data_IF_591768856639
#
_entry.id   IF_591768856639
#
_cell.length_a   1.000
_cell.length_b   1.000
_cell.length_c   1.000
_cell.angle_alpha   90.00
_cell.angle_beta   90.00
_cell.angle_gamma   90.00
#
_symmetry.space_group_name_H-M   'P 1'
#
loop_
_entity.id
_entity.type
_entity.pdbx_description
1 polymer ?
#
# COMPACT_ATOMS: atom_id res chain seq x y z
N UNK A 1 15.52 -15.69 -8.79
CA UNK A 1 14.47 -14.75 -8.37
C UNK A 1 13.34 -14.88 -8.99
N UNK A 2 12.92 -14.23 -10.21
CA UNK A 2 11.42 -14.14 -10.66
C UNK A 2 10.83 -15.88 -10.75
N UNK A 3 11.77 -16.81 -10.97
CA UNK A 3 10.63 -17.72 -11.06
C UNK A 3 10.29 -18.62 -10.36
N UNK A 4 11.01 -17.72 -9.17
CA UNK A 4 10.56 -18.46 -7.80
C UNK A 4 9.06 -17.65 -7.38
N UNK A 5 9.22 -16.63 -7.63
CA UNK A 5 8.07 -15.40 -7.51
C UNK A 5 6.76 -15.44 -8.17
N UNK A 6 7.45 -16.28 -9.41
CA UNK A 6 5.90 -16.79 -10.45
C UNK A 6 5.40 -17.94 -9.79
N UNK A 7 6.62 -18.56 -8.82
CA UNK A 7 5.66 -19.56 -8.41
C UNK A 7 5.12 -19.61 -6.91
N UNK A 8 5.67 -18.63 -6.42
CA UNK A 8 5.04 -18.00 -5.52
C UNK A 8 3.42 -17.13 -5.48
N UNK A 9 3.41 -16.64 -6.88
CA UNK A 9 2.73 -15.91 -6.88
C UNK A 9 1.30 -17.01 -7.67
N UNK A 10 1.69 -17.95 -8.09
CA UNK A 10 0.83 -18.90 -8.84
C UNK A 10 -0.02 -20.05 -7.28
N UNK A 11 1.19 -20.58 -6.25
CA UNK A 11 0.59 -20.69 -5.23
C UNK A 11 -0.28 -19.75 -4.44
N UNK A 12 -0.06 -18.60 -4.26
CA UNK A 12 -1.23 -17.50 -3.75
C UNK A 12 -2.57 -17.74 -4.40
N UNK A 13 -2.50 -17.75 -6.23
CA UNK A 13 -3.42 -17.74 -6.57
C UNK A 13 -4.50 -18.79 -6.53
N UNK A 14 -3.74 -20.14 -6.48
CA UNK A 14 -4.71 -21.40 -5.81
C UNK A 14 -5.23 -20.73 -4.98
N UNK A 15 -5.10 -20.34 -3.66
CA UNK A 15 -5.91 -19.69 -2.52
C UNK A 15 -6.97 -18.47 -2.83
N UNK A 16 -6.81 -17.69 -3.81
CA UNK A 16 -7.84 -16.72 -4.59
C UNK A 16 -6.94 -15.49 -3.91
N UNK A 17 -5.38 -15.21 -3.38
CA UNK A 17 -5.12 -14.22 -3.03
C UNK A 17 -3.89 -13.56 -3.78
N UNK A 18 -3.68 -12.78 -3.05
CA UNK A 18 -2.11 -12.03 -4.33
C UNK A 18 -0.91 -12.68 -3.72
N UNK A 19 -0.02 -12.26 -4.10
CA UNK A 19 1.52 -12.60 -3.62
C UNK A 19 1.71 -11.90 -2.57
N UNK A 20 3.03 -12.60 -1.58
CA UNK A 20 3.49 -11.81 -0.36
C UNK A 20 4.40 -10.56 -1.02
N UNK A 21 4.14 -9.31 -0.41
CA UNK A 21 5.16 -8.12 -0.71
C UNK A 21 6.40 -8.66 -0.68
N UNK A 22 7.15 -8.45 -1.63
CA UNK A 22 8.69 -8.49 -1.52
C UNK A 22 9.79 -7.99 -0.39
N UNK A 23 10.27 -9.26 0.05
CA UNK A 23 11.47 -9.01 0.91
C UNK A 23 12.59 -8.10 0.51
N UNK A 24 13.67 -7.54 1.32
CA UNK A 24 15.23 -6.71 1.21
C UNK A 24 15.42 -7.82 0.00
N UNK A 25 15.78 -8.89 0.05
CA UNK A 25 16.53 -9.46 -0.87
C UNK A 25 16.04 -9.93 -1.94
N UNK A 26 14.28 -9.90 -2.03
CA UNK A 26 13.81 -10.00 -3.31
C UNK A 26 14.21 -8.72 -3.72
N UNK A 27 14.02 -8.00 -3.36
CA UNK A 27 13.59 -6.02 -4.07
C UNK A 27 15.18 -5.76 -4.59
N UNK A 28 16.25 -6.17 -4.07
CA UNK A 28 17.77 -6.20 -3.93
C UNK A 28 18.04 -7.15 -5.81
N UNK A 29 17.38 -7.96 -5.39
CA UNK A 29 16.92 -8.76 -6.53
C UNK A 29 16.45 -8.20 -8.09
N UNK A 30 15.55 -7.58 -7.63
CA UNK A 30 14.61 -7.12 -8.76
C UNK A 30 15.34 -5.89 -9.02
N UNK A 31 16.32 -5.14 -8.41
CA UNK A 31 17.05 -3.87 -8.38
C UNK A 31 18.35 -4.17 -9.45
N UNK A 32 18.88 -5.10 -9.42
CA UNK A 32 20.26 -6.25 -10.14
C UNK A 32 19.65 -6.18 -11.69
N UNK A 33 18.19 -6.89 -11.44
CA UNK A 33 17.40 -7.29 -12.87
C UNK A 33 17.27 -5.78 -13.54
N UNK A 34 16.23 -4.75 -13.05
CA UNK A 34 16.23 -3.24 -13.59
C UNK A 34 17.36 -2.55 -14.27
N UNK A 35 18.67 -2.64 -13.95
CA UNK A 35 19.90 -2.77 -14.10
C UNK A 35 20.65 -3.07 -15.53
N UNK A 36 20.00 -4.47 -15.99
CA UNK A 36 20.33 -4.84 -16.58
C UNK A 36 18.95 -6.25 -17.58
N UNK A 37 18.00 -5.67 -17.60
CA UNK A 37 16.57 -6.59 -17.56
C UNK A 37 16.61 -7.54 -18.98
N UNK A 38 16.21 -8.61 -18.47
CA UNK A 38 15.90 -9.58 -19.37
C UNK A 38 15.01 -9.16 -20.75
N UNK A 39 14.97 -9.81 -21.91
CA UNK A 39 14.02 -9.75 -22.61
C UNK A 39 12.55 -9.70 -22.70
N UNK A 40 11.75 -8.33 -22.35
CA UNK A 40 10.32 -8.69 -22.18
C UNK A 40 9.81 -8.48 -21.12
N UNK A 41 10.96 -8.33 -19.78
CA UNK A 41 10.05 -8.47 -18.44
C UNK A 41 10.71 -6.86 -17.87
N UNK A 42 10.83 -6.06 -18.75
CA UNK A 42 11.20 -4.48 -18.68
C UNK A 42 9.98 -4.33 -17.75
N UNK A 43 8.55 -4.31 -17.58
CA UNK A 43 7.24 -3.97 -17.64
C UNK A 43 7.07 -4.43 -16.24
N UNK A 44 7.63 -5.95 -16.18
CA UNK A 44 7.22 -6.66 -14.95
C UNK A 44 7.56 -6.57 -13.83
N UNK A 45 9.40 -5.87 -13.41
CA UNK A 45 9.97 -5.49 -12.88
C UNK A 45 10.19 -3.99 -11.84
N UNK A 46 9.42 -3.31 -13.38
CA UNK A 46 9.36 -1.85 -12.72
C UNK A 46 7.78 -1.89 -12.20
N UNK A 47 6.77 -2.83 -12.27
CA UNK A 47 5.59 -3.18 -11.65
C UNK A 47 6.19 -3.83 -9.94
N UNK A 48 6.84 -4.94 -10.12
CA UNK A 48 7.62 -5.41 -8.63
C UNK A 48 7.95 -3.67 -8.38
N UNK A 49 8.99 -3.93 -8.55
CA UNK A 49 9.58 -2.45 -7.53
C UNK A 49 8.30 -1.07 -7.12
N UNK A 50 7.21 -0.87 -8.22
CA UNK A 50 5.92 -0.03 -8.02
C UNK A 50 5.44 -0.45 -6.64
N UNK A 51 4.59 -1.71 -6.74
CA UNK A 51 3.54 -1.74 -6.34
C UNK A 51 4.03 -3.14 -5.15
N UNK A 52 5.00 -4.09 -4.94
CA UNK A 52 4.91 -4.87 -4.37
C UNK A 52 5.88 -4.67 -3.61
N UNK A 53 6.78 -3.68 -2.80
CA UNK A 53 7.86 -3.43 -1.95
C UNK A 53 7.07 -2.75 -0.81
N UNK A 54 6.69 -3.06 -0.19
CA UNK A 54 6.23 -2.38 1.69
C UNK A 54 6.96 -0.72 1.84
N UNK A 55 5.83 0.08 2.53
CA UNK A 55 6.44 1.30 2.11
C UNK A 55 7.05 1.74 3.93
N UNK A 56 7.52 2.98 4.09
CA UNK A 56 7.83 3.51 5.07
C UNK A 56 9.20 2.86 5.29
N UNK A 57 9.64 2.33 6.74
CA UNK A 57 10.60 2.15 7.38
C UNK A 57 11.09 0.54 7.06
N UNK A 58 10.29 -0.57 6.67
CA UNK A 58 10.58 -1.60 5.60
C UNK A 58 12.08 -2.34 5.79
N UNK A 59 12.82 -2.95 5.74
CA UNK A 59 14.14 -3.46 5.17
C UNK A 59 13.81 -3.18 3.60
N UNK A 60 12.79 -3.76 3.02
CA UNK A 60 12.75 -3.61 1.68
C UNK A 60 12.58 -2.32 1.05
N UNK A 61 11.94 -1.13 1.69
CA UNK A 61 11.27 -0.21 1.47
C UNK A 61 13.15 0.49 1.68
N UNK A 62 14.01 0.50 2.38
CA UNK A 62 15.17 1.01 2.59
C UNK A 62 15.85 0.94 1.39
N UNK A 63 16.06 -0.73 1.01
CA UNK A 63 16.47 -1.12 -0.14
C UNK A 63 16.13 -0.23 -1.33
N UNK A 64 14.73 -0.37 -1.80
CA UNK A 64 14.03 0.69 -3.11
C UNK A 64 14.51 2.27 -2.50
N UNK A 65 14.08 2.93 -1.31
CA UNK A 65 14.96 4.08 -1.38
C UNK A 65 16.10 4.44 -1.92
N UNK A 66 17.01 3.55 -1.18
CA UNK A 66 18.56 3.74 -1.58
C UNK A 66 18.81 3.66 -2.98
N UNK A 67 18.51 2.72 -3.69
CA UNK A 67 18.29 2.78 -5.28
C UNK A 67 17.54 3.41 -5.76
N UNK A 68 16.86 3.98 -5.26
CA UNK A 68 15.60 4.91 -6.19
C UNK A 68 16.64 6.59 -6.07
N UNK A 69 16.99 6.63 -5.09
CA UNK A 69 17.52 8.04 -4.44
C UNK A 69 18.84 8.09 -5.17
N UNK A 70 19.98 7.17 -5.50
CA UNK A 70 20.98 7.18 -6.57
C UNK A 70 20.76 7.31 -7.52
N UNK A 71 19.53 6.55 -8.57
CA UNK A 71 19.01 6.94 -10.15
C UNK A 71 18.68 8.33 -9.69
N UNK A 72 17.94 8.99 -8.60
CA UNK A 72 17.49 10.04 -9.11
C UNK A 72 18.94 11.22 -8.88
N UNK A 73 19.44 11.26 -8.12
CA UNK A 73 20.30 11.96 -8.28
C UNK A 73 21.55 12.04 -9.43
N UNK A 74 21.79 10.60 -10.09
CA UNK A 74 22.45 10.40 -11.45
C UNK A 74 23.67 9.54 -10.77
N UNK A 75 23.99 9.08 -9.84
CA UNK A 75 24.54 8.01 -9.14
C UNK A 75 24.86 6.81 -10.04
N UNK A 76 23.39 6.66 -10.50
CA UNK A 76 23.33 5.22 -10.85
C UNK A 76 22.49 5.49 -12.13
N UNK A 77 22.65 4.83 -13.79
CA UNK A 77 21.84 4.62 -14.50
C UNK A 77 21.18 4.01 -14.57
N UNK A 78 20.14 3.63 -14.91
CA UNK A 78 18.99 2.50 -15.49
C UNK A 78 18.24 3.07 -16.56
N UNK A 79 18.49 2.02 -17.44
CA UNK A 79 17.72 2.37 -19.06
C UNK A 79 16.46 2.92 -19.09
N UNK A 80 15.59 1.99 -17.81
CA UNK A 80 14.05 2.17 -18.16
C UNK A 80 13.44 3.06 -16.52
N UNK A 81 14.63 3.23 -15.83
CA UNK A 81 14.05 4.81 -14.87
C UNK A 81 15.15 5.89 -14.90
N UNK A 82 14.02 6.76 -15.55
CA UNK A 82 14.91 7.98 -15.58
C UNK A 82 14.91 8.60 -13.98
N UNK A 83 15.74 9.42 -14.12
CA UNK A 83 15.64 10.58 -12.93
C UNK A 83 14.70 11.17 -12.04
N UNK A 84 13.23 11.46 -13.17
CA UNK A 84 12.31 12.12 -12.82
C UNK A 84 11.62 10.87 -12.50
N UNK A 85 11.59 9.67 -13.27
CA UNK A 85 10.96 8.53 -12.73
C UNK A 85 11.02 7.88 -11.47
N UNK A 86 12.05 7.81 -10.96
CA UNK A 86 12.61 7.58 -9.80
C UNK A 86 12.43 8.79 -8.54
N UNK A 87 12.39 10.04 -9.04
CA UNK A 87 11.61 10.94 -7.83
C UNK A 87 10.30 10.71 -7.64
N UNK A 88 9.62 10.69 -8.75
CA UNK A 88 8.50 10.05 -8.81
C UNK A 88 8.35 9.03 -8.08
N UNK A 89 8.94 7.92 -8.32
CA UNK A 89 8.67 6.78 -7.25
C UNK A 89 9.24 6.59 -5.78
N UNK A 90 10.02 7.73 -5.00
CA UNK A 90 10.36 7.82 -4.21
C UNK A 90 9.30 8.99 -3.48
N UNK A 91 8.04 9.60 -4.01
CA UNK A 91 7.12 9.75 -3.57
C UNK A 91 5.63 8.88 -3.34
N UNK A 92 6.01 7.86 -3.89
CA UNK A 92 4.59 6.87 -3.20
C UNK A 92 5.05 5.98 -2.08
N UNK A 93 6.23 6.30 -1.09
CA UNK A 93 7.31 5.23 -0.15
C UNK A 93 6.35 5.79 0.82
N UNK A 94 5.20 6.72 0.94
CA UNK A 94 4.58 7.54 2.08
C UNK A 94 4.92 8.22 2.71
N UNK A 95 6.60 7.69 3.80
CA UNK A 95 7.34 8.50 4.54
C UNK A 95 8.72 7.40 4.74
N UNK A 96 9.96 7.81 5.57
CA UNK A 96 10.59 7.17 6.03
C UNK A 96 12.03 7.30 5.25
N UNK A 97 12.27 5.97 4.62
CA UNK A 97 13.88 6.09 4.13
C UNK A 97 13.87 7.39 2.51
N UNK A 98 12.57 7.45 1.98
CA UNK A 98 12.08 8.30 1.11
C UNK A 98 12.16 9.92 1.28
N UNK A 99 11.85 10.19 2.44
CA UNK A 99 11.99 11.61 2.58
C UNK A 99 13.48 12.69 2.38
N UNK A 100 14.41 12.23 3.11
CA UNK A 100 15.49 12.90 2.91
C UNK A 100 15.97 13.00 1.74
N UNK A 101 16.23 12.01 0.91
CA UNK A 101 16.51 11.93 -0.76
C UNK A 101 15.33 13.15 -1.18
N UNK A 102 14.28 12.85 -1.02
CA UNK A 102 13.67 14.00 -1.42
C UNK A 102 13.68 15.37 -1.62
N UNK A 103 14.09 15.66 -0.42
CA UNK A 103 14.47 17.04 0.47
C UNK A 103 15.76 17.46 -0.32
N UNK A 104 16.97 16.48 -0.29
CA UNK A 104 17.94 16.77 -1.10
C UNK A 104 17.78 17.12 -2.52
N UNK A 105 16.64 16.53 -3.14
CA UNK A 105 16.50 16.81 -4.87
C UNK A 105 15.81 18.00 -4.95
N UNK A 106 15.18 18.58 -3.89
CA UNK A 106 14.76 20.14 -4.39
C UNK A 106 15.46 21.34 -4.68
N UNK A 107 17.22 21.20 -4.88
CA UNK A 107 17.94 21.99 -4.65
C UNK A 107 18.28 21.68 -6.58
N UNK A 108 17.64 20.23 -6.70
CA UNK A 108 18.48 19.63 -8.67
C UNK A 108 17.54 20.55 -9.80
N UNK A 109 18.09 20.77 -10.50
CA UNK A 109 17.67 21.21 -11.54
C UNK A 109 17.12 20.44 -12.65
N UNK A 110 17.26 19.58 -12.54
CA UNK A 110 16.64 17.99 -13.35
C UNK A 110 15.59 18.07 -12.91
N UNK A 111 15.19 17.68 -11.37
CA UNK A 111 14.00 17.13 -10.68
C UNK A 111 13.13 17.44 -9.42
N UNK A 112 13.85 18.76 -9.14
CA UNK A 112 13.18 19.68 -8.00
C UNK A 112 12.10 19.64 -8.43
N UNK A 113 10.90 19.86 -9.02
CA UNK A 113 9.78 20.29 -8.89
C UNK A 113 9.01 18.76 -8.86
N UNK A 114 9.68 17.24 -9.36
CA UNK A 114 9.27 16.34 -9.31
C UNK A 114 9.10 15.75 -7.85
N UNK A 115 10.20 16.30 -6.94
CA UNK A 115 10.49 15.98 -5.95
C UNK A 115 9.54 17.08 -4.68
N UNK A 116 9.45 18.39 -5.08
CA UNK A 116 8.31 19.13 -4.87
C UNK A 116 7.05 18.68 -4.51
N UNK A 117 6.57 17.79 -5.83
CA UNK A 117 5.05 17.47 -5.90
C UNK A 117 5.19 16.29 -5.37
N UNK A 118 6.28 15.50 -4.73
CA UNK A 118 6.31 14.30 -4.05
C UNK A 118 5.57 14.84 -2.63
N UNK A 119 7.16 15.85 -1.79
CA UNK A 119 6.83 16.42 -0.62
C UNK A 119 5.69 17.22 -0.09
N UNK A 120 4.98 18.12 -1.28
CA UNK A 120 3.67 18.75 -0.93
C UNK A 120 2.84 17.77 -0.62
N UNK A 121 2.31 16.54 -0.90
CA UNK A 121 1.22 14.88 -0.47
C UNK A 121 2.47 14.52 0.57
N UNK A 122 3.64 14.62 1.11
CA UNK A 122 3.92 14.10 2.15
C UNK A 122 3.54 14.17 3.31
N UNK A 123 2.77 13.47 4.49
CA UNK A 123 2.67 13.98 5.54
C UNK A 123 3.52 13.15 6.09
N UNK A 124 4.11 12.38 6.62
CA UNK A 124 5.00 11.89 7.40
C UNK A 124 6.54 12.63 7.85
N UNK A 125 6.48 13.70 7.86
CA UNK A 125 7.23 15.24 7.51
C UNK A 125 8.26 15.13 8.54
N UNK A 126 7.41 15.05 10.21
CA UNK A 126 7.85 15.02 11.49
C UNK A 126 8.90 16.19 11.38
N UNK A 127 9.82 15.83 12.01
CA UNK A 127 11.38 17.05 11.93
C UNK A 127 12.03 17.37 10.59
N UNK A 128 11.71 16.94 10.13
CA UNK A 128 12.40 16.53 8.44
C UNK A 128 11.18 18.03 7.41
N UNK A 129 10.62 18.53 8.44
CA UNK A 129 9.48 19.67 8.02
C UNK A 129 10.85 21.03 8.11
N UNK A 130 11.45 20.91 8.97
CA UNK A 130 12.41 21.93 9.29
C UNK A 130 14.19 22.40 8.40
N UNK A 131 14.35 20.57 7.81
CA UNK A 131 14.60 20.89 6.56
C UNK A 131 14.45 21.57 5.31
N UNK A 132 12.90 21.22 4.62
CA UNK A 132 12.07 22.16 4.25
C UNK A 132 12.36 23.23 4.11
N UNK A 133 11.91 23.91 5.39
CA UNK A 133 11.77 25.26 5.83
C UNK A 133 12.80 26.49 5.65
N UNK A 134 13.99 25.20 6.49
CA UNK A 134 15.42 25.94 5.83
C UNK A 134 15.59 26.21 4.24
N UNK A 135 15.74 25.22 3.67
CA UNK A 135 15.96 25.70 1.98
C UNK A 135 14.94 26.74 1.78
N UNK A 136 13.63 26.70 2.25
CA UNK A 136 13.03 28.24 1.51
C UNK A 136 13.37 29.13 1.83
N UNK A 137 13.93 29.31 3.14
CA UNK A 137 14.29 30.46 3.87
C UNK A 137 15.58 30.74 3.52
N UNK A 138 16.37 29.69 2.95
CA UNK A 138 17.60 30.30 1.95
C UNK A 138 17.65 30.87 0.61
N UNK A 139 16.53 30.59 -0.11
CA UNK A 139 15.73 31.43 -0.98
C UNK A 139 15.52 30.47 -2.01
N UNK A 140 15.51 28.81 -1.73
CA UNK A 140 15.24 27.76 -2.49
C UNK A 140 13.52 27.77 -3.35
N UNK A 141 13.40 28.38 -4.59
CA UNK A 141 11.89 28.29 -4.66
C UNK A 141 10.98 26.79 -4.59
N UNK A 142 11.65 26.15 -5.02
CA UNK A 142 10.90 24.73 -4.89
C UNK A 142 10.74 23.98 -3.45
N UNK A 143 11.63 24.72 -2.44
CA UNK A 143 11.38 24.77 -0.90
C UNK A 143 10.41 25.48 -0.60
N UNK A 144 10.09 26.60 -1.12
CA UNK A 144 9.08 27.60 -0.87
C UNK A 144 7.67 27.17 -1.34
N UNK A 145 7.91 26.80 -2.55
CA UNK A 145 6.17 25.97 -3.19
C UNK A 145 5.73 24.71 -2.30
N UNK A 146 6.36 23.95 -1.61
CA UNK A 146 6.70 22.80 -0.78
C UNK A 146 5.91 23.89 0.83
N UNK A 147 6.64 24.36 1.04
CA UNK A 147 5.49 24.93 2.80
C UNK A 147 4.49 25.92 2.35
N UNK A 148 4.01 26.53 0.72
CA UNK A 148 3.15 27.43 0.72
C UNK A 148 1.99 26.15 0.17
N UNK A 149 2.26 25.10 -0.20
CA UNK A 149 1.39 24.47 -0.36
C UNK A 149 1.11 23.38 0.89
N UNK A 150 1.71 22.87 1.69
CA UNK A 150 1.34 22.90 3.15
C UNK A 150 0.36 23.71 3.94
N UNK A 151 0.84 25.25 3.53
CA UNK A 151 0.15 26.03 4.10
C UNK A 151 -1.55 26.62 3.93
N UNK A 152 -1.96 25.99 2.56
CA UNK A 152 -2.78 25.66 1.93
C UNK A 152 -3.59 24.43 2.10
N UNK A 153 -3.09 23.74 2.61
CA UNK A 153 -3.49 21.91 2.86
C UNK A 153 -4.05 21.40 1.59
N UNK A 154 -3.11 21.71 0.70
CA UNK A 154 -3.68 21.02 -0.67
C UNK A 154 -3.28 19.51 -0.66
N UNK A 155 -2.46 18.85 0.42
CA UNK A 155 -2.75 17.52 0.73
C UNK A 155 -4.07 16.76 1.06
N UNK A 156 -4.60 17.81 1.50
CA UNK A 156 -5.78 18.04 2.10
C UNK A 156 -7.47 18.32 0.88
N UNK A 157 -7.24 19.33 0.57
CA UNK A 157 -7.92 20.07 -0.12
C UNK A 157 -8.08 19.56 -1.90
N UNK A 158 -7.06 18.74 -1.99
CA UNK A 158 -7.02 18.45 -3.62
C UNK A 158 -7.55 17.00 -3.44
N UNK A 159 -7.84 15.98 -1.99
CA UNK A 159 -8.66 15.17 -2.37
C UNK A 159 -9.56 14.87 -2.54
N UNK A 160 -10.34 13.84 -2.88
CA UNK A 160 -12.04 14.11 -3.45
C UNK A 160 -12.58 14.09 -2.08
N UNK A 161 -13.81 14.96 -2.28
CA UNK A 161 -14.49 15.00 -0.72
C UNK A 161 -15.24 13.63 -0.48
N UNK A 162 -15.84 13.58 0.77
CA UNK A 162 -17.02 12.26 1.24
C UNK A 162 -18.01 12.56 0.32
N UNK A 163 -18.50 11.90 -0.33
CA UNK A 163 -20.04 12.07 -1.25
C UNK A 163 -21.08 11.95 -0.55
N UNK A 164 -21.75 13.44 -0.72
CA UNK A 164 -22.84 13.53 -0.22
C UNK A 164 -24.21 12.30 0.29
N UNK A 165 -23.60 11.45 -0.93
CA UNK A 165 -24.27 9.93 -1.06
C UNK A 165 -23.63 8.97 -1.69
N UNK A 166 -23.91 7.57 -0.61
CA UNK A 166 -23.08 6.59 -1.20
C UNK A 166 -24.19 5.29 -1.27
N UNK A 167 -24.58 4.60 -2.39
CA UNK A 167 -25.07 3.31 -2.66
C UNK A 167 -24.14 2.59 -2.52
N UNK A 168 -24.68 1.44 -1.20
CA UNK A 168 -24.11 0.16 -1.69
C UNK A 168 -24.78 -0.86 -1.07
N UNK A 169 -24.48 -2.04 -1.42
CA UNK A 169 -24.89 -3.40 -1.29
C UNK A 169 -24.91 -3.95 0.01
N UNK A 170 -26.02 -4.30 0.55
CA UNK A 170 -25.81 -4.68 2.26
C UNK A 170 -25.44 -6.05 2.04
N UNK A 171 -24.04 -6.43 3.09
CA UNK A 171 -24.08 -7.33 3.77
C UNK A 171 -23.92 -7.54 5.12
N UNK A 172 -25.61 -8.59 5.68
CA UNK A 172 -25.91 -8.50 6.75
C UNK A 172 -25.48 -9.82 7.32
N UNK A 173 -25.00 -9.50 8.38
CA UNK A 173 -24.76 -10.29 9.47
C UNK A 173 -25.69 -10.23 10.68
N UNK A 174 -26.88 -11.29 10.71
CA UNK A 174 -27.56 -11.05 11.88
C UNK A 174 -27.24 -11.60 13.31
N UNK A 175 -27.50 -10.90 14.15
CA UNK A 175 -27.29 -11.08 15.77
C UNK A 175 -25.53 -10.02 16.18
N UNK A 176 -25.06 -10.46 16.94
CA UNK A 176 -23.60 -9.89 17.37
C UNK A 176 -22.68 -10.52 16.38
N UNK A 177 -21.80 -9.75 15.91
CA UNK A 177 -20.56 -9.79 15.72
C UNK A 177 -19.37 -9.81 16.42
N UNK A 178 -18.41 -10.91 16.79
CA UNK A 178 -17.35 -10.56 18.22
C UNK A 178 -16.15 -10.56 16.97
N UNK A 179 -15.32 -9.38 17.17
CA UNK A 179 -14.30 -9.46 16.60
C UNK A 179 -13.38 -11.05 17.03
N UNK A 180 -13.21 -11.96 17.01
CA UNK A 180 -13.10 -13.27 17.09
C UNK A 180 -13.78 -14.07 15.38
N UNK A 181 -14.91 -13.97 15.15
CA UNK A 181 -15.67 -14.31 14.00
C UNK A 181 -15.06 -13.54 12.80
N UNK A 182 -14.54 -12.36 13.07
CA UNK A 182 -13.90 -11.51 12.03
C UNK A 182 -12.10 -12.28 12.13
N UNK A 183 -11.61 -12.46 12.84
CA UNK A 183 -10.64 -12.51 13.21
C UNK A 183 -10.10 -14.08 14.07
N UNK A 184 -10.24 -15.30 13.90
CA UNK A 184 -10.30 -16.26 15.08
C UNK A 184 -9.12 -16.10 15.51
N UNK A 185 -8.94 -16.73 16.87
CA UNK A 185 -8.15 -16.80 17.95
C UNK A 185 -7.14 -18.32 17.36
N UNK A 186 -7.47 -19.39 16.40
CA UNK A 186 -6.37 -20.22 16.04
C UNK A 186 -5.71 -19.66 15.13
N UNK A 187 -6.21 -18.98 14.22
CA UNK A 187 -5.64 -18.24 12.97
C UNK A 187 -4.85 -16.77 13.35
N UNK A 188 -4.36 -16.91 14.59
CA UNK A 188 -3.48 -15.75 14.96
C UNK A 188 -2.29 -15.45 14.43
N UNK A 189 -1.59 -16.80 14.13
CA UNK A 189 -0.16 -17.02 13.36
C UNK A 189 -0.41 -15.78 11.65
N UNK A 190 -1.28 -15.79 11.18
CA UNK A 190 -1.61 -15.40 9.67
C UNK A 190 -2.07 -13.78 9.76
N UNK A 191 -1.64 -13.23 10.72
CA UNK A 191 -2.30 -12.09 10.79
C UNK A 191 -1.72 -10.94 10.52
N UNK A 192 -0.29 -11.56 10.21
CA UNK A 192 0.38 -10.12 9.64
C UNK A 192 -0.04 -10.04 8.11
N UNK A 193 -0.35 -11.54 7.53
CA UNK A 193 -0.53 -11.33 6.34
C UNK A 193 -2.16 -11.47 6.04
N UNK A 194 -2.56 -10.09 5.69
CA UNK A 194 -3.61 -9.61 5.85
C UNK A 194 -5.02 -10.77 4.36
N UNK A 195 -3.96 -10.50 3.29
CA UNK A 195 -4.84 -11.33 1.96
C UNK A 195 -5.37 -13.13 2.64
N UNK A 196 -4.22 -13.52 3.22
CA UNK A 196 -4.32 -14.77 3.74
C UNK A 196 -5.27 -15.23 5.20
N UNK A 197 -5.09 -14.17 6.11
CA UNK A 197 -5.72 -14.05 7.51
C UNK A 197 -7.13 -13.78 7.12
N UNK A 198 -7.83 -12.77 5.64
CA UNK A 198 -8.98 -12.45 5.44
C UNK A 198 -9.91 -13.66 5.37
N UNK A 199 -9.22 -14.69 5.11
CA UNK A 199 -9.65 -16.16 4.39
C UNK A 199 -10.26 -17.01 5.47
N UNK A 200 -10.20 -16.40 6.65
CA UNK A 200 -10.22 -16.93 7.69
C UNK A 200 -12.06 -16.13 8.45
N UNK A 201 -12.07 -14.87 7.81
CA UNK A 201 -13.44 -14.41 8.66
C UNK A 201 -14.71 -15.19 8.21
N UNK A 202 -15.08 -15.18 9.22
CA UNK A 202 -16.36 -15.88 9.09
C UNK A 202 -16.54 -17.24 8.57
N UNK A 203 -14.73 -17.85 8.98
CA UNK A 203 -15.53 -19.29 8.43
C UNK A 203 -16.14 -20.30 9.50
N UNK A 204 -16.41 -19.83 10.73
CA UNK A 204 -17.55 -20.63 10.68
C UNK A 204 -18.87 -20.41 11.11
N UNK A 205 -19.76 -21.38 10.63
CA UNK A 205 -21.33 -21.38 9.78
C UNK A 205 -22.28 -20.83 11.16
N UNK A 206 -23.02 -19.40 10.56
CA UNK A 206 -24.02 -18.70 11.60
C UNK A 206 -25.14 -18.74 10.74
N UNK A 207 -26.25 -18.05 11.21
CA UNK A 207 -27.57 -18.05 10.42
C UNK A 207 -27.09 -17.08 9.38
N UNK A 208 -27.60 -17.22 8.33
CA UNK A 208 -27.44 -16.57 7.25
C UNK A 208 -26.06 -16.50 6.39
N UNK A 209 -24.79 -17.51 7.23
CA UNK A 209 -23.41 -17.18 6.16
C UNK A 209 -23.09 -18.47 6.32
N UNK A 210 -22.80 -18.83 5.08
CA UNK A 210 -22.17 -20.30 4.45
C UNK A 210 -20.79 -20.17 4.60
N UNK A 211 -20.24 -20.52 5.15
CA UNK A 211 -18.60 -20.31 4.65
C UNK A 211 -18.45 -21.47 3.57
N UNK A 212 -17.27 -21.39 3.01
CA UNK A 212 -16.46 -21.85 1.69
C UNK A 212 -16.29 -23.55 2.46
N UNK A 213 -15.50 -23.47 3.16
CA UNK A 213 -15.41 -24.52 4.10
C UNK A 213 -15.30 -24.33 5.94
N UNK A 214 -16.70 -24.97 6.55
CA UNK A 214 -16.70 -25.08 7.79
C UNK A 214 -15.45 -24.99 8.79
N UNK A 215 -15.55 -24.44 9.67
CA UNK A 215 -14.12 -23.59 10.40
C UNK A 215 -12.62 -23.67 9.85
N UNK A 216 -12.44 -23.40 8.36
CA UNK A 216 -11.65 -23.17 7.73
C UNK A 216 -11.59 -22.22 6.98
N UNK A 217 -12.58 -22.02 5.87
CA UNK A 217 -12.10 -20.72 5.29
C UNK A 217 -13.55 -20.14 4.84
N UNK A 218 -13.49 -18.81 5.15
CA UNK A 218 -14.97 -17.67 5.28
C UNK A 218 -16.00 -17.88 3.82
N UNK A 219 -17.02 -17.23 3.93
CA UNK A 219 -17.95 -16.70 2.39
C UNK A 219 -17.04 -15.82 1.23
N UNK A 220 -16.04 -16.54 0.77
CA UNK A 220 -14.98 -15.37 -0.16
C UNK A 220 -16.16 -15.36 -1.50
N UNK A 221 -16.40 -16.21 -1.72
CA UNK A 221 -17.82 -16.30 -3.26
C UNK A 221 -18.98 -15.54 -3.01
N UNK A 222 -19.44 -15.70 -1.62
CA UNK A 222 -20.53 -14.74 -0.96
C UNK A 222 -20.59 -13.01 -1.00
N UNK A 223 -19.11 -12.64 -0.69
CA UNK A 223 -18.98 -11.24 -0.56
C UNK A 223 -18.25 -11.01 -1.99
N UNK A 224 -17.73 -11.47 -3.04
CA UNK A 224 -17.20 -11.20 -4.00
C UNK A 224 -19.15 -11.08 -5.25
N UNK A 225 -20.26 -11.94 -4.89
CA UNK A 225 -21.06 -11.93 -5.85
C UNK A 225 -21.46 -10.86 -5.01
N UNK A 226 -21.46 -10.16 -3.63
CA UNK A 226 -22.33 -8.96 -3.56
C UNK A 226 -21.78 -7.53 -4.32
N UNK A 227 -19.97 -7.96 -4.30
CA UNK A 227 -19.54 -6.70 -5.01
C UNK A 227 -19.57 -6.18 -6.80
N UNK A 228 -20.11 -8.11 -7.29
CA UNK A 228 -20.78 -7.59 -8.76
C UNK A 228 -22.26 -6.98 -8.84
N UNK A 229 -22.41 -7.22 -7.50
CA UNK A 229 -23.82 -6.02 -8.29
C UNK A 229 -23.88 -4.39 -7.97
N UNK A 230 -22.12 -3.93 -8.60
CA UNK A 230 -21.63 -2.65 -9.06
C UNK A 230 -21.88 -1.74 -7.90
N UNK A 231 -22.18 -1.88 -6.86
CA UNK A 231 -22.23 -1.03 -5.58
C UNK A 231 -20.66 -1.38 -4.43
N UNK A 232 -20.51 -0.38 -3.86
CA UNK A 232 -19.74 -0.81 -2.35
C UNK A 232 -20.45 -1.43 -1.29
N UNK A 233 -20.17 -2.33 -0.76
CA UNK A 233 -20.30 -3.64 0.10
C UNK A 233 -20.41 -2.90 1.54
N UNK A 234 -21.20 -2.68 2.09
CA UNK A 234 -20.97 -2.28 3.62
C UNK A 234 -21.51 -3.64 4.41
N UNK A 235 -20.65 -3.76 5.42
CA UNK A 235 -21.19 -4.76 6.31
C UNK A 235 -21.78 -4.37 7.69
N UNK A 236 -23.10 -4.91 7.72
CA UNK A 236 -24.09 -4.83 8.56
C UNK A 236 -24.52 -5.52 9.76
N UNK A 237 -24.47 -5.39 11.31
CA UNK A 237 -24.67 -6.23 11.91
C UNK A 237 -25.59 -5.68 12.85
N UNK A 238 -26.38 -5.89 13.59
CA UNK A 238 -26.59 -5.88 15.00
C UNK A 238 -26.57 -5.64 16.14
N UNK A 239 -25.51 -5.80 16.32
CA UNK A 239 -24.22 -5.42 17.41
C UNK A 239 -22.94 -5.72 16.38
N UNK A 240 -21.96 -5.22 16.70
CA UNK A 240 -20.80 -5.17 15.61
C UNK A 240 -19.47 -4.41 16.56
N UNK A 241 -18.24 -5.22 16.49
CA UNK A 241 -17.01 -5.36 17.15
C UNK A 241 -16.77 -5.55 18.44
N UNK A 242 -17.73 -6.32 18.98
CA UNK A 242 -17.52 -6.71 20.82
C UNK A 242 -16.67 -7.72 20.57
N UNK A 243 -16.20 -7.93 22.11
CA UNK A 243 -14.34 -8.36 22.77
C UNK A 243 -13.33 -8.23 22.56
N UNK A 244 -12.36 -8.91 21.95
CA UNK A 244 -11.38 -8.21 21.74
C UNK A 244 -10.80 -7.07 21.08
N UNK A 245 -9.68 -5.80 21.86
CA UNK A 245 -9.23 -5.26 20.37
C UNK A 245 -8.53 -5.97 19.68
N UNK A 246 -8.51 -6.06 18.44
CA UNK A 246 -8.16 -6.84 17.51
C UNK A 246 -8.19 -6.42 15.95
N UNK A 247 -7.31 -5.09 15.67
CA UNK A 247 -6.88 -4.68 14.25
C UNK A 247 -7.59 -5.76 13.23
N UNK A 248 -6.99 -6.98 13.15
CA UNK A 248 -7.27 -7.74 12.24
C UNK A 248 -8.38 -8.36 11.79
N UNK A 249 -9.62 -7.66 12.79
CA UNK A 249 -10.67 -7.98 12.67
C UNK A 249 -11.35 -6.71 11.42
N UNK A 250 -10.92 -6.14 11.34
CA UNK A 250 -11.11 -4.59 10.90
C UNK A 250 -10.66 -4.92 9.40
N UNK A 251 -8.94 -5.16 9.49
CA UNK A 251 -8.06 -5.51 8.16
C UNK A 251 -9.12 -6.59 7.34
N UNK A 252 -9.59 -7.72 7.98
CA UNK A 252 -10.08 -8.80 6.90
C UNK A 252 -11.67 -8.21 6.46
N UNK A 253 -12.33 -7.03 7.72
CA UNK A 253 -13.47 -6.44 6.54
C UNK A 253 -13.01 -5.32 5.69
N UNK A 254 -12.32 -4.61 5.80
CA UNK A 254 -11.42 -3.76 5.02
C UNK A 254 -11.28 -4.28 3.16
N UNK A 255 -10.27 -5.69 3.60
CA UNK A 255 -10.19 -6.62 2.53
C UNK A 255 -10.86 -6.56 1.84
N UNK A 256 -11.99 -7.28 2.75
CA UNK A 256 -13.50 -7.80 2.22
C UNK A 256 -14.10 -7.05 1.28
N UNK A 257 -14.13 -5.50 1.76
CA UNK A 257 -15.55 -4.35 1.38
C UNK A 257 -14.48 -2.57 1.14
N UNK A 258 -13.19 -3.00 0.93
CA UNK A 258 -12.51 -1.57 1.26
C UNK A 258 -12.34 -1.18 -0.51
N UNK A 259 -11.14 -0.28 -0.56
CA UNK A 259 -10.31 0.18 -1.80
C UNK A 259 -9.20 -0.23 -1.72
N UNK A 260 -8.11 -0.31 -3.10
CA UNK A 260 -7.02 -0.17 -2.81
C UNK A 260 -6.09 1.09 -2.25
N UNK A 261 -5.19 1.59 -2.09
CA UNK A 261 -4.24 1.97 -1.37
C UNK A 261 -3.02 2.10 -2.65
#
# INVERSE_FOLDING_TARGET
>A
MLVAYRQHVAERAALGIPPLPLTAAQTADVIELLKAPPAGEDAFLLDLLTHRVPPGVDDAAKVKASFLSAVAHGDVQVAIISKARATELLGTMVGGYNVKPLIDLLGSADVAREAANALKKTLLMFDFFHDVAEKSNAGNNSASEVVDSWSKAEWFTTRPEVPSKITATVFKVTGETNTDDLSPAPDAWSRPDIPLHYLAMLKNARPGITPEEDGKRGPMQFVDDLKKKGHLVAYVGDVVGTGSSRKRATNSVVWATGEDI
#
